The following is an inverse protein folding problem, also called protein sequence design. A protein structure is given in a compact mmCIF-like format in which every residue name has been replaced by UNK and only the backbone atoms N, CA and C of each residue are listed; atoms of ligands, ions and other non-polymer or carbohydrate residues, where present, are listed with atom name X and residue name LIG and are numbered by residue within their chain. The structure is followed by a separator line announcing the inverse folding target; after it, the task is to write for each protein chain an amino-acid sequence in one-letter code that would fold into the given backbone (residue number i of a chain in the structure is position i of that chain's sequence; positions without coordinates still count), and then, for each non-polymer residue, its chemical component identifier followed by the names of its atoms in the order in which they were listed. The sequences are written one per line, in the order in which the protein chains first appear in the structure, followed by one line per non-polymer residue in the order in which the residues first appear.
data_IF_257987218531
#
_entry.id   IF_257987218531
#
_cell.length_a   1.000
_cell.length_b   1.000
_cell.length_c   1.000
_cell.angle_alpha   90.00
_cell.angle_beta   90.00
_cell.angle_gamma   90.00
#
_symmetry.space_group_name_H-M   'P 1'
#
loop_
_entity.id
_entity.type
_entity.pdbx_description
1 polymer ?
#
# COMPACT_ATOMS: atom_id res chain seq x y z
N UNK A 1 28.95 20.38 21.32
CA UNK A 1 27.92 19.32 21.03
C UNK A 1 28.27 18.42 20.87
N UNK A 2 28.25 17.28 21.60
CA UNK A 2 28.46 15.72 21.59
C UNK A 2 27.50 15.14 20.57
N UNK A 3 28.25 14.70 19.57
CA UNK A 3 27.82 13.43 18.50
C UNK A 3 27.48 13.06 19.38
N UNK A 4 26.18 12.30 19.61
CA UNK A 4 25.69 10.76 19.63
C UNK A 4 26.24 10.45 18.65
N UNK A 5 27.09 9.15 18.65
CA UNK A 5 27.80 8.41 17.94
C UNK A 5 26.38 7.08 17.80
N UNK A 6 25.86 7.35 16.22
CA UNK A 6 24.57 6.26 16.32
C UNK A 6 25.33 5.49 14.78
N UNK A 7 26.42 4.82 15.61
CA UNK A 7 27.00 4.28 14.36
C UNK A 7 26.30 2.84 14.30
N UNK A 8 26.18 2.15 12.59
CA UNK A 8 25.30 1.23 12.54
C UNK A 8 23.85 1.11 12.57
N UNK A 9 23.34 2.55 12.27
CA UNK A 9 21.39 2.35 12.14
C UNK A 9 21.75 1.65 11.07
N UNK A 10 20.12 0.91 10.48
CA UNK A 10 19.43 0.64 9.52
C UNK A 10 18.06 0.82 9.34
N UNK A 11 17.77 1.30 8.30
CA UNK A 11 16.32 2.18 7.65
C UNK A 11 16.12 0.58 6.99
N UNK A 12 14.87 0.29 7.54
CA UNK A 12 13.87 -1.37 7.03
C UNK A 12 12.24 -0.75 7.63
N UNK A 13 11.59 -1.70 6.95
CA UNK A 13 10.24 -1.89 7.66
C UNK A 13 10.02 -1.59 8.83
N UNK A 14 10.32 -2.24 9.70
CA UNK A 14 10.21 -2.25 11.30
C UNK A 14 10.40 -1.01 11.46
N UNK A 15 11.57 -0.40 11.60
CA UNK A 15 12.14 0.90 12.04
C UNK A 15 11.13 1.97 11.54
N UNK A 16 10.95 1.88 10.39
CA UNK A 16 10.48 3.21 9.40
C UNK A 16 8.54 3.27 10.02
N UNK A 17 8.04 1.98 10.34
CA UNK A 17 6.61 1.47 10.90
C UNK A 17 6.73 1.91 12.42
N UNK A 18 7.94 1.70 13.39
CA UNK A 18 8.00 2.16 14.74
C UNK A 18 8.13 3.62 14.76
N UNK A 19 8.65 4.51 13.59
CA UNK A 19 8.68 5.82 13.65
C UNK A 19 7.39 6.37 12.92
N UNK A 20 6.78 5.92 12.02
CA UNK A 20 5.47 6.38 11.77
C UNK A 20 4.49 6.26 13.24
N UNK A 21 4.24 5.46 13.96
CA UNK A 21 3.53 5.47 15.50
C UNK A 21 3.56 6.17 15.74
N UNK A 22 5.05 6.85 16.50
CA UNK A 22 5.21 7.89 16.92
C UNK A 22 5.07 8.98 16.77
N UNK A 23 4.60 9.27 15.80
CA UNK A 23 3.46 10.70 14.58
C UNK A 23 2.04 10.21 14.69
N UNK A 24 2.17 9.39 15.11
CA UNK A 24 0.13 8.93 15.10
C UNK A 24 -0.54 9.77 15.91
N UNK A 25 -1.54 10.08 15.58
CA UNK A 25 -2.83 10.62 16.43
C UNK A 25 -3.28 10.14 17.88
N UNK A 26 -3.30 10.72 19.01
CA UNK A 26 -3.70 9.77 19.83
C UNK A 26 -4.53 8.79 19.89
N UNK A 27 -5.13 7.62 20.38
CA UNK A 27 -5.94 7.05 20.10
C UNK A 27 -7.08 7.60 21.48
N UNK A 28 -8.46 7.01 21.10
CA UNK A 28 -9.24 7.41 22.10
C UNK A 28 -9.09 7.16 24.12
N UNK A 29 -9.61 7.90 24.68
CA UNK A 29 -8.90 7.80 26.17
C UNK A 29 -9.98 6.70 27.03
N UNK A 30 -9.55 5.99 27.63
CA UNK A 30 -10.35 4.95 28.67
C UNK A 30 -11.57 5.31 28.91
N UNK A 31 -11.84 6.81 28.97
CA UNK A 31 -13.47 7.38 29.62
C UNK A 31 -14.34 6.79 28.45
N UNK A 32 -13.89 7.44 27.17
CA UNK A 32 -14.56 6.79 25.56
C UNK A 32 -14.40 5.52 24.96
N UNK A 33 -13.94 4.53 25.89
CA UNK A 33 -14.02 3.43 25.45
C UNK A 33 -15.13 2.52 26.29
N UNK A 34 -15.07 2.63 27.56
CA UNK A 34 -16.40 2.42 28.33
C UNK A 34 -17.76 2.85 27.92
N UNK A 35 -17.63 3.57 27.07
CA UNK A 35 -18.73 4.31 26.25
C UNK A 35 -19.24 3.48 24.62
N UNK A 36 -18.49 2.66 24.64
CA UNK A 36 -18.00 2.15 23.48
C UNK A 36 -17.15 2.91 22.50
N UNK A 37 -16.50 3.50 22.73
CA UNK A 37 -15.64 3.80 21.42
C UNK A 37 -14.82 2.70 21.59
N UNK A 38 -14.09 3.15 19.79
CA UNK A 38 -12.97 2.60 18.97
C UNK A 38 -11.96 2.73 18.76
N UNK A 39 -10.67 2.61 19.04
CA UNK A 39 -9.41 2.80 18.52
C UNK A 39 -9.34 3.15 17.30
N UNK A 40 -9.27 4.18 17.13
CA UNK A 40 -8.97 4.73 15.38
C UNK A 40 -7.57 4.50 14.51
N UNK A 41 -6.47 4.56 15.41
CA UNK A 41 -5.06 4.89 15.51
C UNK A 41 -4.70 3.37 15.52
N UNK A 42 -5.15 2.06 16.17
CA UNK A 42 -4.48 0.89 16.67
C UNK A 42 -3.08 0.52 15.62
N UNK A 43 -2.12 -0.25 16.22
CA UNK A 43 -0.86 -0.53 14.80
C UNK A 43 -1.30 -1.30 14.01
N UNK A 44 -2.66 -2.52 13.72
CA UNK A 44 -3.25 -2.92 13.24
C UNK A 44 -4.00 -1.66 11.82
N UNK A 45 -4.62 -1.08 12.00
CA UNK A 45 -5.11 0.16 11.61
C UNK A 45 -4.35 0.75 10.86
N UNK A 46 -3.16 1.65 11.69
CA UNK A 46 -2.17 2.30 10.80
C UNK A 46 -1.69 1.33 9.96
N UNK A 47 -1.22 0.22 10.50
CA UNK A 47 -0.62 -0.69 9.42
C UNK A 47 -1.50 -1.01 8.08
N UNK A 48 -2.60 -1.82 8.55
CA UNK A 48 -4.00 -1.48 6.93
C UNK A 48 -3.90 -0.80 6.28
N UNK A 49 -4.00 0.49 6.71
CA UNK A 49 -4.23 1.69 5.89
C UNK A 49 -2.76 2.17 5.02
N UNK A 50 -1.64 1.82 5.50
CA UNK A 50 -0.05 2.12 4.89
C UNK A 50 -0.43 0.74 4.01
N UNK A 51 -0.51 -0.12 4.10
CA UNK A 51 -0.75 -1.48 2.90
C UNK A 51 -1.48 -0.77 2.12
N UNK A 52 -2.86 -0.08 2.53
CA UNK A 52 -3.83 0.32 1.06
C UNK A 52 -2.65 1.71 0.15
N UNK A 53 -1.88 1.79 0.85
CA UNK A 53 -1.07 2.92 0.31
C UNK A 53 -0.12 2.61 -0.97
N UNK A 54 0.10 1.53 -1.31
CA UNK A 54 1.44 0.69 -1.86
C UNK A 54 0.79 -0.25 -2.83
N UNK A 55 -0.59 -0.71 -2.38
CA UNK A 55 -1.37 -1.55 -2.95
C UNK A 55 -2.44 -1.33 -3.60
N UNK A 56 -3.27 -0.39 -2.79
CA UNK A 56 -4.71 0.03 -3.59
C UNK A 56 -5.58 -0.51 -3.26
N UNK A 57 -5.42 -1.43 -2.17
CA UNK A 57 -6.39 -2.80 -1.84
C UNK A 57 -6.77 -2.74 -0.31
N UNK A 58 -8.14 -2.98 -0.10
CA UNK A 58 -8.56 -3.45 1.04
C UNK A 58 -8.99 -4.82 2.10
N UNK A 59 -8.58 -5.61 0.57
CA UNK A 59 -9.10 -7.01 0.76
C UNK A 59 -8.32 -7.78 1.58
N UNK A 60 -6.50 -7.03 2.05
CA UNK A 60 -5.78 -7.89 2.96
C UNK A 60 -6.85 -8.11 4.24
N UNK A 61 -6.61 -9.56 4.76
CA UNK A 61 -7.06 -9.61 5.86
C UNK A 61 -6.96 -9.05 6.85
N UNK A 62 -7.09 -9.41 8.11
CA UNK A 62 -6.57 -9.28 9.46
C UNK A 62 -5.15 -9.53 9.81
N UNK A 63 -4.47 -7.88 9.70
CA UNK A 63 -3.34 -7.97 9.64
C UNK A 63 -2.59 -8.43 11.11
N UNK A 64 -2.73 -9.73 11.81
CA UNK A 64 -2.09 -10.17 13.09
C UNK A 64 -0.74 -10.24 13.05
N UNK A 65 -0.30 -10.26 12.13
CA UNK A 65 1.18 -10.34 12.11
C UNK A 65 2.22 -8.81 12.47
N UNK A 66 1.17 -8.11 12.54
CA UNK A 66 1.54 -6.37 12.73
C UNK A 66 2.71 -6.39 13.68
N UNK A 67 2.29 -6.89 14.89
CA UNK A 67 3.45 -6.87 16.36
C UNK A 67 4.74 -7.35 15.76
N UNK A 68 5.03 -8.74 14.93
CA UNK A 68 6.10 -9.14 14.75
C UNK A 68 6.68 -8.59 13.60
N UNK A 69 6.00 -7.67 12.86
CA UNK A 69 6.52 -6.94 11.52
C UNK A 69 7.04 -5.64 12.45
N UNK A 70 6.80 -5.08 13.09
CA UNK A 70 7.01 -3.86 14.26
C UNK A 70 8.24 -4.46 14.80
N UNK A 71 8.54 -5.22 15.05
CA UNK A 71 9.38 -5.78 16.23
C UNK A 71 10.41 -6.26 15.31
N UNK A 72 10.21 -6.41 13.68
CA UNK A 72 11.74 -7.26 12.42
C UNK A 72 11.51 -8.99 12.98
N UNK A 73 10.25 -9.29 13.00
CA UNK A 73 10.35 -10.57 13.55
C UNK A 73 9.72 -11.69 12.09
N UNK A 74 9.35 -10.43 11.65
CA UNK A 74 8.89 -11.41 9.81
C UNK A 74 9.30 -10.39 8.94
N UNK A 75 9.59 -11.05 8.13
CA UNK A 75 9.99 -9.80 6.38
C UNK A 75 8.68 -9.37 6.06
N UNK A 76 7.45 -10.38 6.34
CA UNK A 76 6.06 -10.01 5.80
C UNK A 76 5.28 -11.38 5.74
N UNK A 77 3.76 -11.14 5.39
CA UNK A 77 3.04 -12.53 5.08
C UNK A 77 1.68 -12.03 4.20
N UNK A 78 0.74 -13.22 3.77
CA UNK A 78 0.23 -12.82 2.87
C UNK A 78 -0.29 -11.72 3.20
N UNK A 79 -1.03 -11.52 4.88
CA UNK A 79 -1.84 -9.98 4.88
C UNK A 79 -0.78 -8.88 5.06
N UNK A 80 0.19 -8.88 5.01
CA UNK A 80 1.77 -8.18 5.20
C UNK A 80 2.36 -8.03 3.80
N UNK A 81 1.99 -7.96 3.18
CA UNK A 81 2.77 -7.14 1.37
C UNK A 81 3.74 -7.22 1.14
N UNK A 82 4.52 -6.54 2.19
CA UNK A 82 5.74 -5.77 2.38
C UNK A 82 7.30 -7.20 1.62
N UNK A 83 7.06 -8.32 1.35
CA UNK A 83 8.02 -8.85 0.65
C UNK A 83 7.36 -9.53 -0.77
N UNK A 84 5.87 -8.92 -1.19
CA UNK A 84 5.58 -9.64 -1.80
C UNK A 84 6.15 -8.93 -3.24
N UNK A 85 6.28 -9.59 -3.92
CA UNK A 85 7.86 -9.25 -5.23
C UNK A 85 6.70 -8.67 -6.22
N UNK A 86 5.50 -8.65 -6.72
CA UNK A 86 4.49 -8.82 -7.80
C UNK A 86 3.64 -7.31 -7.15
N UNK A 87 3.48 -7.47 -6.17
CA UNK A 87 2.70 -6.05 -5.27
C UNK A 87 3.79 -5.04 -5.30
N UNK A 88 5.12 -5.19 -4.84
CA UNK A 88 5.94 -3.80 -5.18
C UNK A 88 6.54 -3.84 -6.30
N UNK A 89 6.47 -4.41 -7.78
CA UNK A 89 6.60 -4.40 -8.53
C UNK A 89 5.68 -3.63 -9.47
N UNK A 90 4.33 -3.68 -9.71
CA UNK A 90 3.13 -3.00 -9.17
C UNK A 90 3.06 -1.36 -9.05
N UNK A 91 3.85 -1.35 -7.17
CA UNK A 91 4.14 -0.06 -6.90
C UNK A 91 5.09 0.75 -7.76
N UNK A 92 6.31 0.17 -7.66
CA UNK A 92 7.24 0.74 -8.70
C UNK A 92 6.84 1.35 -9.99
N UNK A 93 5.70 0.10 -10.72
CA UNK A 93 5.35 0.34 -12.26
C UNK A 93 4.21 1.34 -11.87
N UNK A 94 3.54 1.55 -10.95
CA UNK A 94 2.83 2.88 -10.63
C UNK A 94 3.04 4.24 -10.38
N UNK A 95 4.81 4.37 -9.77
CA UNK A 95 4.99 5.87 -9.53
C UNK A 95 5.62 6.46 -11.24
N UNK A 96 5.90 5.61 -11.51
CA UNK A 96 6.40 5.67 -12.72
C UNK A 96 5.16 6.48 -14.03
N UNK A 97 3.98 5.69 -13.73
CA UNK A 97 2.75 5.60 -14.32
C UNK A 97 1.87 6.83 -13.98
N UNK A 98 1.71 6.74 -13.05
CA UNK A 98 0.48 7.56 -12.19
C UNK A 98 0.74 8.07 -11.12
N UNK A 99 2.17 9.08 -10.55
CA UNK A 99 2.75 9.21 -9.23
C UNK A 99 1.18 9.83 -8.33
N UNK A 100 0.35 10.60 -8.54
CA UNK A 100 -0.68 11.46 -8.56
C UNK A 100 -1.24 10.55 -7.72
N UNK A 101 -1.29 9.12 -8.49
CA UNK A 101 -2.72 8.29 -7.58
C UNK A 101 -1.93 7.81 -6.22
N UNK A 102 -0.39 7.91 -6.22
CA UNK A 102 0.14 6.79 -5.19
C UNK A 102 -0.04 8.30 -4.42
N UNK A 103 0.85 9.79 -4.53
CA UNK A 103 0.17 10.94 -3.67
C UNK A 103 -0.86 10.70 -2.75
N UNK A 104 -2.02 11.07 -3.77
CA UNK A 104 -3.12 10.97 -2.98
C UNK A 104 -3.43 9.44 -2.21
N UNK A 105 -3.17 8.56 -2.35
CA UNK A 105 -3.73 7.44 -1.36
C UNK A 105 -2.39 7.62 -0.34
N UNK A 106 -1.79 8.77 -0.02
CA UNK A 106 -0.67 8.66 0.86
C UNK A 106 -1.26 10.26 1.42
N UNK A 107 -1.49 10.98 1.02
CA UNK A 107 -2.54 12.20 1.55
C UNK A 107 -3.32 11.58 2.56
N UNK A 108 -4.20 10.82 1.86
CA UNK A 108 -5.63 10.04 2.57
C UNK A 108 -4.77 9.56 4.21
N UNK A 109 -3.69 8.52 3.73
CA UNK A 109 -3.30 8.01 4.91
C UNK A 109 -2.70 9.03 6.22
N UNK A 110 -1.86 9.73 5.62
CA UNK A 110 -1.59 11.15 6.11
C UNK A 110 -2.52 11.88 7.62
N UNK A 111 -3.38 12.40 6.28
CA UNK A 111 -4.67 12.86 6.99
C UNK A 111 -5.72 12.29 7.68
N UNK A 112 -5.73 11.13 7.75
CA UNK A 112 -6.27 10.11 8.69
C UNK A 112 -5.31 9.77 10.06
N UNK A 113 -4.06 9.55 9.58
CA UNK A 113 -3.36 8.79 11.04
C UNK A 113 -2.90 9.66 11.48
N UNK A 114 -2.13 11.02 10.85
CA UNK A 114 -0.62 11.31 11.53
C UNK A 114 -0.71 12.84 11.66
N UNK A 115 -0.38 13.29 13.04
CA UNK A 115 -0.19 14.29 13.26
C UNK A 115 0.97 15.27 13.04
N UNK A 116 0.15 16.57 12.18
CA UNK A 116 1.10 17.61 11.61
C UNK A 116 1.87 17.86 12.00
N UNK A 117 1.84 18.52 12.99
CA UNK A 117 2.81 19.01 14.47
C UNK A 117 3.96 18.79 14.38
N UNK A 118 4.29 17.31 14.24
CA UNK A 118 5.75 16.49 14.76
C UNK A 118 6.09 15.66 12.94
N UNK A 119 5.56 16.85 11.92
CA UNK A 119 6.05 15.76 10.93
C UNK A 119 7.47 16.32 10.40
N UNK A 120 8.16 17.94 10.81
CA UNK A 120 9.53 17.89 10.91
C UNK A 120 10.55 17.04 11.57
N UNK A 121 10.04 16.24 12.81
CA UNK A 121 10.19 15.35 13.83
C UNK A 121 10.68 13.90 12.98
N UNK A 122 9.30 13.86 12.21
CA UNK A 122 9.25 12.48 11.42
C UNK A 122 10.19 12.84 10.27
N UNK A 123 10.29 13.48 9.34
CA UNK A 123 11.13 13.50 8.86
C UNK A 123 12.45 13.69 8.47
N UNK A 124 12.71 14.56 10.26
CA UNK A 124 13.87 14.91 11.05
C UNK A 124 14.42 13.39 11.11
N UNK A 125 13.88 12.48 11.79
CA UNK A 125 14.10 11.35 12.43
C UNK A 125 14.53 10.14 11.82
N UNK A 126 13.72 10.23 9.99
CA UNK A 126 14.05 8.88 9.39
C UNK A 126 15.48 9.53 8.52
N UNK A 127 15.58 10.57 8.12
CA UNK A 127 16.95 11.26 7.53
C UNK A 127 17.75 11.03 8.37
N UNK A 128 18.11 11.27 9.93
CA UNK A 128 18.87 10.86 11.10
C UNK A 128 19.52 9.50 10.52
N UNK A 129 18.49 8.35 10.73
CA UNK A 129 18.63 6.90 10.29
C UNK A 129 19.11 6.45 9.23
N UNK A 130 18.81 7.16 8.11
CA UNK A 130 19.47 7.24 6.48
C UNK A 130 21.05 7.56 6.60
N UNK A 131 21.28 9.03 7.47
CA UNK A 131 22.27 9.11 7.85
C UNK A 131 23.64 8.45 8.15
N UNK A 132 22.68 7.54 9.20
CA UNK A 132 23.51 6.74 9.90
C UNK A 132 23.58 5.51 9.56
N UNK A 133 23.59 4.73 8.40
CA UNK A 133 22.74 3.97 7.61
C UNK A 133 23.63 3.70 6.52
N UNK A 134 25.08 3.15 7.13
CA UNK A 134 26.51 3.36 6.43
C UNK A 134 25.76 2.03 4.67
N UNK A 135 25.18 0.99 4.78
CA UNK A 135 24.89 0.36 3.94
C UNK A 135 24.24 0.97 2.91
N UNK A 136 23.46 2.47 2.89
CA UNK A 136 22.90 3.15 2.16
C UNK A 136 24.01 3.85 0.95
N UNK A 137 24.30 3.47 -0.44
CA UNK A 137 25.63 4.54 -0.81
C UNK A 137 25.23 5.79 -0.91
N UNK A 138 26.06 7.09 -0.91
CA UNK A 138 25.62 8.23 -1.63
C UNK A 138 24.97 8.87 -2.89
N UNK A 139 25.39 7.77 -3.41
CA UNK A 139 24.04 8.06 -4.67
C UNK A 139 23.22 7.06 -4.69
N UNK A 140 22.50 6.31 -3.89
CA UNK A 140 21.30 5.75 -3.91
C UNK A 140 20.24 6.63 -3.83
N UNK A 141 19.38 6.73 -4.70
CA UNK A 141 18.27 7.38 -5.59
C UNK A 141 17.27 7.11 -4.41
N UNK A 142 16.52 8.25 -4.09
CA UNK A 142 15.06 8.49 -3.35
C UNK A 142 14.33 9.26 -4.21
N UNK A 143 13.29 8.69 -4.18
CA UNK A 143 12.21 9.55 -4.74
C UNK A 143 10.76 10.14 -4.02
N UNK A 144 11.38 11.21 -3.36
CA UNK A 144 11.56 12.00 -2.43
C UNK A 144 10.28 13.40 -3.12
N UNK A 145 10.24 13.17 -4.66
CA UNK A 145 9.34 14.74 -4.73
C UNK A 145 8.42 14.67 -5.31
N UNK A 146 7.08 15.66 -4.96
CA UNK A 146 6.09 15.26 -5.83
C UNK A 146 6.35 15.66 -7.37
N UNK A 147 7.45 15.72 -8.26
CA UNK A 147 7.33 15.79 -9.52
C UNK A 147 7.82 14.40 -9.79
N UNK A 148 8.22 13.17 -9.34
CA UNK A 148 8.37 12.33 -9.90
C UNK A 148 10.28 11.83 -9.48
N UNK A 149 10.97 13.02 -9.84
CA UNK A 149 12.30 13.31 -9.91
C UNK A 149 13.33 12.60 -8.46
N UNK A 150 13.90 11.96 -8.90
CA UNK A 150 14.81 11.50 -7.46
C UNK A 150 15.85 12.31 -6.88
N UNK A 151 16.43 12.27 -5.29
CA UNK A 151 17.35 12.76 -5.23
C UNK A 151 18.21 11.67 -4.91
N UNK A 152 19.63 11.85 -4.69
CA UNK A 152 20.93 11.12 -4.38
C UNK A 152 20.79 10.70 -2.79
N UNK A 153 21.02 9.96 -1.77
CA UNK A 153 21.32 10.29 -0.67
C UNK A 153 22.21 11.42 0.22
N UNK A 154 23.12 11.44 -0.61
CA UNK A 154 23.78 13.00 -0.70
C UNK A 154 23.07 14.64 -0.99
N UNK A 155 22.27 14.18 -1.71
CA UNK A 155 21.49 15.39 -1.85
C UNK A 155 20.32 15.40 -1.29
N UNK A 156 20.07 14.28 -1.00
CA UNK A 156 18.51 14.26 0.06
C UNK A 156 18.94 14.61 1.50
N UNK A 157 20.31 14.25 2.15
CA UNK A 157 20.68 14.79 3.27
C UNK A 157 21.23 16.37 3.75
N UNK A 158 21.42 17.11 2.13
CA UNK A 158 21.53 18.42 1.99
C UNK A 158 20.07 19.22 1.88
N UNK A 159 19.13 19.07 1.94
CA UNK A 159 17.80 19.15 1.28
C UNK A 159 16.87 19.44 2.41
N UNK A 160 17.10 20.68 2.79
CA UNK A 160 15.55 20.71 4.38
C UNK A 160 14.34 21.87 3.88
N UNK A 161 13.79 21.42 2.96
CA UNK A 161 12.47 21.53 2.79
C UNK A 161 12.22 20.15 2.06
N UNK A 162 11.24 20.17 2.58
CA UNK A 162 10.06 18.37 2.37
C UNK A 162 9.00 18.44 2.13
N UNK A 163 7.94 17.72 0.84
CA UNK A 163 6.80 17.32 1.33
C UNK A 163 6.55 16.39 1.73
N UNK A 164 5.50 16.15 2.77
CA UNK A 164 5.15 15.32 3.98
C UNK A 164 4.66 13.88 2.54
N UNK A 165 3.89 14.04 2.21
CA UNK A 165 3.43 12.86 1.61
C UNK A 165 4.19 12.27 0.11
N UNK A 166 4.87 12.78 -0.60
CA UNK A 166 5.94 12.41 -1.15
C UNK A 166 7.01 11.80 -0.68
N UNK A 167 8.02 12.63 0.57
CA UNK A 167 8.78 11.98 1.18
C UNK A 167 8.52 10.54 2.02
N UNK A 168 7.74 10.36 2.11
CA UNK A 168 6.82 9.15 2.70
C UNK A 168 6.54 8.29 1.73
N UNK A 169 5.86 8.28 0.85
CA UNK A 169 5.78 7.90 -0.80
C UNK A 169 7.51 7.28 -1.38
N UNK A 170 8.65 8.08 -1.14
CA UNK A 170 9.56 7.77 -1.40
C UNK A 170 10.85 6.64 -0.45
N UNK A 171 9.97 7.39 0.54
CA UNK A 171 10.95 6.55 1.87
C UNK A 171 10.14 4.93 1.41
N UNK A 172 9.31 5.00 1.60
CA UNK A 172 8.07 3.43 1.41
C UNK A 172 8.73 2.70 0.46
N UNK A 173 9.32 3.16 -0.65
CA UNK A 173 9.38 2.76 -2.14
C UNK A 173 10.99 2.09 -1.87
N UNK A 174 11.63 3.27 -1.42
CA UNK A 174 12.93 2.36 -1.29
C UNK A 174 13.02 0.90 -0.32
N UNK A 175 12.26 1.11 1.06
CA UNK A 175 11.88 0.17 1.39
C UNK A 175 11.50 -1.24 0.76
N UNK A 176 10.62 -1.02 0.10
CA UNK A 176 9.94 -2.41 -0.29
C UNK A 176 11.17 -2.68 -1.80
N UNK A 177 11.80 -1.72 -2.27
CA UNK A 177 12.54 -1.97 -3.48
C UNK A 177 14.06 -2.73 -2.69
N UNK A 178 14.45 -1.78 -1.81
CA UNK A 178 16.44 -1.99 -1.31
C UNK A 178 16.23 -3.06 -0.41
N UNK A 179 15.20 -3.14 1.10
CA UNK A 179 15.19 -3.44 1.85
C UNK A 179 14.23 -5.07 2.09
N UNK A 180 13.37 -5.31 0.67
CA UNK A 180 12.88 -6.43 0.92
C UNK A 180 13.75 -7.73 1.51
N UNK A 181 12.78 -8.21 2.31
CA UNK A 181 13.55 -9.16 2.99
C UNK A 181 14.81 -9.08 3.68
N UNK A 182 14.87 -7.44 4.34
CA UNK A 182 15.58 -7.23 5.22
C UNK A 182 15.04 -6.36 6.46
N UNK A 183 13.82 -6.92 6.68
CA UNK A 183 13.22 -6.38 7.79
C UNK A 183 13.85 -6.89 8.91
N UNK A 184 14.17 -8.08 9.61
CA UNK A 184 14.85 -8.54 10.71
C UNK A 184 16.31 -7.20 10.81
N UNK A 185 17.13 -6.89 9.81
CA UNK A 185 18.41 -6.33 10.28
C UNK A 185 18.09 -4.47 11.22
N UNK A 186 16.86 -4.29 11.06
CA UNK A 186 16.31 -3.19 11.71
C UNK A 186 16.35 -3.29 13.35
N UNK A 187 16.66 -4.70 13.78
CA UNK A 187 16.20 -4.80 15.54
C UNK A 187 17.20 -4.09 16.30
N UNK A 188 18.35 -4.16 15.54
CA UNK A 188 19.83 -2.97 16.47
C UNK A 188 19.25 -2.08 16.32
N UNK A 189 18.85 -1.37 15.75
CA UNK A 189 18.37 0.27 15.35
C UNK A 189 17.14 0.59 16.24
N UNK A 190 15.69 -0.59 16.08
CA UNK A 190 14.89 -0.48 17.19
C UNK A 190 15.52 -0.83 19.23
N UNK A 191 16.28 -0.99 18.76
CA UNK A 191 17.19 -0.89 20.38
C UNK A 191 17.78 0.04 20.67
N UNK A 192 18.36 0.48 19.47
CA UNK A 192 19.03 1.85 19.69
C UNK A 192 18.05 3.22 19.75
N UNK A 193 16.40 3.17 19.27
CA UNK A 193 15.55 3.95 18.87
C UNK A 193 14.69 3.81 20.34
N UNK A 194 14.48 2.85 21.09
CA UNK A 194 13.79 2.47 22.24
C UNK A 194 13.69 1.19 23.16
N UNK A 195 13.32 1.17 24.79
CA UNK A 195 13.27 0.40 25.63
C UNK A 195 12.12 -0.48 24.87
N UNK A 196 12.77 -2.05 25.09
CA UNK A 196 11.41 -2.95 25.09
C UNK A 196 11.33 -3.73 26.25
N UNK A 197 10.58 -3.94 27.45
CA UNK A 197 9.79 -4.23 27.93
C UNK A 197 9.37 -5.88 27.82
N UNK A 198 9.59 -6.83 28.62
CA UNK A 198 8.33 -8.48 28.77
C UNK A 198 7.65 -7.60 28.44
N UNK A 199 6.56 -8.06 27.71
CA UNK A 199 4.99 -8.14 27.61
C UNK A 199 4.68 -6.76 27.38
N UNK A 200 5.46 -5.55 27.22
CA UNK A 200 4.73 -4.39 27.05
C UNK A 200 4.98 -3.64 25.37
N UNK A 201 5.04 -2.74 25.09
CA UNK A 201 5.20 -2.03 23.71
C UNK A 201 6.22 -1.47 24.33
N UNK A 202 7.25 -1.58 22.63
CA UNK A 202 8.74 -0.57 22.99
C UNK A 202 8.06 0.72 22.92
N UNK A 203 8.65 1.23 24.03
CA UNK A 203 8.93 2.85 24.37
C UNK A 203 9.91 3.80 23.85
N UNK A 204 9.82 5.05 22.82
CA UNK A 204 10.54 5.69 22.28
C UNK A 204 11.38 6.49 23.20
N UNK A 205 12.88 6.83 22.79
CA UNK A 205 13.38 6.69 24.14
C UNK A 205 14.79 7.83 23.26
N UNK A 206 14.90 8.09 22.15
CA UNK A 206 16.28 8.33 21.73
C UNK A 206 15.83 10.26 21.10
N UNK A 207 16.77 10.48 21.06
CA UNK A 207 16.90 11.79 20.54
C UNK A 207 16.55 12.04 18.96
N UNK A 208 16.64 10.53 17.89
CA UNK A 208 16.74 10.68 16.67
C UNK A 208 15.73 11.66 16.37
N UNK A 209 15.99 12.63 15.10
CA UNK A 209 15.26 13.47 14.70
C UNK A 209 14.60 15.16 15.35
N UNK A 210 15.58 15.47 16.76
CA UNK A 210 14.99 16.07 17.18
C UNK A 210 16.18 17.67 16.52
N UNK A 211 17.51 17.65 16.61
CA UNK A 211 18.29 18.58 15.72
C UNK A 211 17.76 18.58 14.47
N UNK A 212 17.60 17.78 14.18
CA UNK A 212 17.37 17.94 12.36
C UNK A 212 15.86 18.76 12.37
N UNK A 213 15.09 18.57 12.93
CA UNK A 213 14.04 18.87 13.27
C UNK A 213 13.40 20.52 12.68
N UNK A 214 14.52 21.28 13.78
CA UNK A 214 14.98 22.51 14.00
C UNK A 214 15.48 22.92 12.61
N UNK A 215 15.72 22.20 11.61
CA UNK A 215 16.71 23.01 10.56
C UNK A 215 16.11 22.16 9.51
N UNK A 216 14.74 21.79 9.57
CA UNK A 216 13.96 21.41 7.93
C UNK A 216 12.60 22.15 8.14
N UNK A 217 12.14 22.47 7.28
CA UNK A 217 10.66 22.49 6.78
C UNK A 217 9.77 21.55 6.53
N UNK A 218 8.85 21.40 6.74
CA UNK A 218 7.88 20.31 6.08
C UNK A 218 6.47 20.37 5.41
N UNK A 219 6.22 20.76 4.38
CA UNK A 219 4.95 21.57 4.14
C UNK A 219 3.85 20.04 3.76
N UNK A 220 2.84 20.16 3.47
CA UNK A 220 1.74 19.31 2.95
C UNK A 220 1.84 19.31 1.13
N UNK A 221 1.38 17.91 0.57
CA UNK A 221 1.25 18.59 -0.95
C UNK A 221 -0.24 18.87 -0.99
N UNK A 222 -0.14 19.91 -2.13
CA UNK A 222 -1.16 20.28 -2.40
C UNK A 222 -1.86 19.97 -3.74
N UNK A 223 -1.20 18.88 -4.41
CA UNK A 223 -1.44 18.37 -5.81
C UNK A 223 -2.86 17.91 -5.97
N UNK A 224 -3.56 18.19 -7.22
CA UNK A 224 -5.25 17.98 -7.31
C UNK A 224 -5.44 16.93 -7.44
N UNK A 225 -5.96 16.36 -6.34
CA UNK A 225 -6.76 15.09 -6.01
C UNK A 225 -8.34 14.95 -6.56
N UNK A 226 -8.67 15.70 -7.04
CA UNK A 226 -9.97 15.81 -8.27
C UNK A 226 -9.51 15.45 -9.64
N UNK A 227 -7.98 15.26 -9.92
CA UNK A 227 -7.38 14.99 -11.31
C UNK A 227 -7.61 13.25 -11.17
N UNK A 228 -7.84 12.75 -9.93
CA UNK A 228 -7.48 11.05 -9.49
C UNK A 228 -8.65 10.56 -9.85
N UNK A 229 -10.10 11.29 -9.38
CA UNK A 229 -11.04 10.39 -9.99
C UNK A 229 -11.40 10.72 -11.34
N UNK A 230 -11.23 11.75 -12.12
CA UNK A 230 -11.26 11.64 -13.82
C UNK A 230 -11.07 10.72 -14.81
N UNK A 231 -9.59 10.27 -14.33
CA UNK A 231 -8.58 9.39 -14.67
C UNK A 231 -8.83 7.80 -14.38
N UNK A 232 -9.22 7.78 -13.12
CA UNK A 232 -10.06 6.37 -13.09
C UNK A 232 -11.61 6.11 -13.20
N UNK A 233 -12.26 6.87 -14.10
CA UNK A 233 -13.85 6.79 -14.65
C UNK A 233 -13.32 6.50 -16.33
N UNK A 234 -12.07 6.93 -16.58
CA UNK A 234 -11.63 6.80 -18.05
C UNK A 234 -11.08 5.90 -17.99
N UNK A 235 -10.29 5.45 -17.40
CA UNK A 235 -9.66 3.87 -17.64
C UNK A 235 -10.40 2.71 -17.53
N UNK A 236 -11.59 2.82 -16.79
CA UNK A 236 -12.65 2.13 -16.76
C UNK A 236 -13.40 1.45 -18.43
N UNK A 237 -13.60 2.82 -18.77
CA UNK A 237 -14.36 3.00 -19.87
C UNK A 237 -13.77 2.19 -21.14
N UNK A 238 -12.59 3.08 -21.08
CA UNK A 238 -11.84 2.94 -22.14
C UNK A 238 -11.38 1.10 -22.40
N UNK A 239 -11.22 0.28 -21.31
CA UNK A 239 -11.09 -0.86 -21.14
C UNK A 239 -12.42 -1.60 -21.49
N UNK A 240 -13.24 -1.13 -21.85
CA UNK A 240 -14.82 -2.34 -22.27
C UNK A 240 -15.00 -2.24 -23.67
N UNK A 241 -14.00 -0.72 -24.26
CA UNK A 241 -14.62 -0.48 -25.58
C UNK A 241 -13.19 -1.03 -26.89
N UNK A 242 -12.44 -1.97 -26.89
CA UNK A 242 -11.32 -2.53 -27.52
C UNK A 242 -10.92 -3.65 -27.30
N UNK A 243 -12.00 -4.55 -27.46
CA UNK A 243 -11.84 -6.35 -27.74
C UNK A 243 -13.06 -6.81 -28.65
N UNK A 244 -13.16 -6.43 -29.73
CA UNK A 244 -13.80 -6.83 -30.66
C UNK A 244 -13.32 -6.82 -32.25
N UNK A 245 -12.02 -7.39 -32.41
CA UNK A 245 -11.02 -7.50 -33.58
C UNK A 245 -10.48 -8.76 -33.38
N UNK A 246 -11.17 -9.85 -34.02
CA UNK A 246 -10.52 -11.36 -34.28
C UNK A 246 -10.50 -11.78 -35.66
N UNK A 247 -9.37 -11.52 -36.12
CA UNK A 247 -9.20 -11.78 -38.02
C UNK A 247 -9.85 -13.27 -37.91
N UNK A 248 -10.90 -13.37 -38.96
CA UNK A 248 -11.21 -14.66 -39.42
C UNK A 248 -10.43 -15.41 -40.32
N UNK A 249 -9.56 -16.26 -39.65
CA UNK A 249 -9.31 -17.57 -40.63
C UNK A 249 -10.04 -18.66 -40.85
N UNK A 250 -10.64 -19.11 -41.97
CA UNK A 250 -11.65 -19.80 -42.63
C UNK A 250 -10.66 -20.91 -42.38
N UNK A 251 -11.15 -22.08 -42.02
CA UNK A 251 -10.97 -23.75 -42.24
C UNK A 251 -11.96 -24.07 -42.77
N UNK A 252 -12.36 -24.57 -43.89
CA UNK A 252 -13.21 -25.58 -44.73
C UNK A 252 -13.66 -26.84 -44.16
N UNK A 253 -15.15 -27.10 -43.48
CA UNK A 253 -15.33 -28.49 -43.51
C UNK A 253 -16.34 -28.41 -44.53
N UNK A 254 -16.37 -30.10 -45.56
CA UNK A 254 -17.05 -30.56 -46.57
C UNK A 254 -18.53 -30.86 -46.35
N UNK A 255 -19.06 -30.98 -46.97
CA UNK A 255 -20.98 -31.33 -47.22
C UNK A 255 -20.90 -33.06 -46.48
N UNK A 256 -21.99 -32.79 -46.16
CA UNK A 256 -22.93 -34.17 -46.24
C UNK A 256 -24.20 -33.71 -45.95
N UNK A 257 -24.94 -34.29 -47.18
CA UNK A 257 -26.88 -34.12 -47.23
C UNK A 257 -27.22 -34.74 -46.05
N UNK A 258 -28.68 -34.57 -45.70
CA UNK A 258 -30.07 -34.31 -46.45
C UNK A 258 -31.06 -33.62 -46.19
N UNK A 259 -31.92 -33.10 -46.62
CA UNK A 259 -33.67 -33.16 -46.32
C UNK A 259 -34.42 -31.94 -45.52
N UNK A 260 -34.90 -31.17 -46.05
CA UNK A 260 -36.57 -30.88 -45.52
C UNK A 260 -37.13 -31.02 -44.63
N UNK A 261 -37.58 -30.24 -43.68
CA UNK A 261 -39.08 -29.26 -43.15
C UNK A 261 -38.73 -28.38 -42.94
N UNK A 262 -40.09 -27.03 -43.11
CA UNK A 262 -40.40 -25.91 -43.01
C UNK A 262 -40.76 -26.03 -41.13
N UNK A 263 -40.22 -25.06 -40.31
CA UNK A 263 -41.00 -25.20 -38.87
C UNK A 263 -39.98 -23.99 -38.32
N UNK A 264 -40.90 -23.11 -37.81
CA UNK A 264 -40.05 -21.71 -37.30
C UNK A 264 -38.73 -21.94 -36.53
N UNK A 265 -37.60 -21.60 -36.22
CA UNK A 265 -36.66 -21.39 -35.64
C UNK A 265 -36.61 -20.97 -34.36
N UNK A 266 -37.13 -21.23 -33.24
CA UNK A 266 -37.18 -20.77 -32.17
C UNK A 266 -35.68 -20.65 -31.39
N UNK A 267 -35.05 -19.76 -31.52
CA UNK A 267 -33.26 -19.76 -31.34
C UNK A 267 -34.07 -19.48 -29.79
N UNK A 268 -33.26 -20.38 -28.94
CA UNK A 268 -33.35 -19.99 -27.10
C UNK A 268 -32.09 -20.18 -26.74
N UNK A 269 -31.92 -18.45 -26.44
CA UNK A 269 -30.51 -18.34 -25.63
C UNK A 269 -30.74 -18.23 -24.30
N UNK A 270 -29.90 -18.91 -23.63
CA UNK A 270 -29.70 -19.02 -22.09
C UNK A 270 -29.04 -17.85 -21.99
N UNK A 271 -29.34 -16.74 -21.21
CA UNK A 271 -29.03 -15.62 -20.66
C UNK A 271 -27.52 -15.52 -19.45
N UNK A 272 -28.12 -16.15 -18.40
CA UNK A 272 -27.84 -16.31 -17.16
C UNK A 272 -28.62 -17.48 -16.43
N UNK A 273 -27.19 -19.01 -16.32
CA UNK A 273 -27.80 -19.54 -15.15
C UNK A 273 -27.45 -19.30 -14.10
N UNK A 274 -27.71 -19.47 -13.06
CA UNK A 274 -27.62 -19.14 -11.37
C UNK A 274 -27.86 -20.89 -11.00
N UNK A 275 -26.74 -21.12 -10.18
CA UNK A 275 -26.71 -22.64 -9.55
C UNK A 275 -26.35 -22.66 -8.39
N UNK A 276 -27.18 -22.67 -7.39
CA UNK A 276 -26.82 -23.37 -6.07
C UNK A 276 -26.84 -24.12 -5.34
N UNK A 277 -25.70 -24.81 -5.13
CA UNK A 277 -25.37 -26.13 -4.65
C UNK A 277 -24.93 -25.63 -3.14
N UNK A 278 -25.83 -26.44 -2.17
CA UNK A 278 -25.17 -26.62 -0.58
C UNK A 278 -24.40 -27.98 -0.90
N UNK A 279 -23.93 -27.85 0.24
CA UNK A 279 -23.13 -28.95 0.52
C UNK A 279 -23.51 -29.38 2.01
N UNK A 280 -24.33 -30.32 1.84
CA UNK A 280 -24.53 -31.22 3.70
C UNK A 280 -25.53 -32.31 3.48
N UNK A 281 -25.76 -32.96 4.56
CA UNK A 281 -26.21 -34.55 4.40
C UNK A 281 -27.57 -34.63 3.20
N UNK A 282 -28.38 -33.78 3.02
CA UNK A 282 -29.92 -33.09 2.27
C UNK A 282 -29.87 -32.42 1.39
N UNK A 283 -29.09 -32.96 0.22
CA UNK A 283 -28.64 -31.15 -0.82
C UNK A 283 -30.00 -31.58 -1.94
N UNK A 284 -31.12 -30.00 -1.72
CA UNK A 284 -31.61 -30.01 -2.81
C UNK A 284 -31.14 -28.82 -3.55
N UNK A 285 -31.15 -29.60 -4.83
CA UNK A 285 -31.26 -28.45 -6.71
C UNK A 285 -31.70 -27.91 -6.70
N UNK A 286 -31.49 -26.23 -6.80
CA UNK A 286 -32.73 -25.47 -7.17
C UNK A 286 -32.09 -25.03 -8.56
N UNK A 287 -32.58 -25.28 -9.66
CA UNK A 287 -31.97 -24.33 -10.71
C UNK A 287 -32.83 -23.71 -11.89
N UNK A 288 -32.97 -22.01 -11.86
CA UNK A 288 -33.61 -21.31 -12.44
C UNK A 288 -33.11 -21.01 -13.61
N UNK A 289 -33.94 -21.27 -14.43
CA UNK A 289 -33.38 -20.85 -16.21
C UNK A 289 -34.43 -20.06 -16.97
N UNK A 290 -33.42 -18.91 -16.71
CA UNK A 290 -34.04 -17.66 -17.48
C UNK A 290 -33.94 -17.89 -18.75
N UNK A 291 -35.38 -18.35 -19.43
CA UNK A 291 -35.28 -18.02 -20.65
C UNK A 291 -35.96 -17.06 -21.58
N UNK A 292 -35.42 -16.69 -22.54
CA UNK A 292 -36.07 -15.40 -23.61
C UNK A 292 -36.32 -16.36 -24.78
N UNK A 293 -37.46 -16.15 -25.41
CA UNK A 293 -37.78 -16.64 -26.74
C UNK A 293 -37.52 -15.54 -27.54
N UNK A 294 -36.76 -15.46 -28.41
CA UNK A 294 -36.81 -14.96 -29.69
C UNK A 294 -37.59 -15.81 -30.95
N UNK A 295 -38.52 -15.03 -31.46
CA UNK A 295 -39.52 -15.36 -32.67
C UNK A 295 -38.58 -14.11 -33.83
N UNK A 296 -37.72 -14.98 -34.64
CA UNK A 296 -37.45 -14.05 -36.24
C UNK A 296 -38.37 -14.27 -37.18
#
# INVERSE_FOLDING_TARGET
MEKVTYDHMYLCGCVFFFLLLQAVKPNETARSHRAGGHDKHSDSIVMKDLIYTFTGRNDFGTVKDTSQYKEGKTEGTVNLPFNDGAIINAFKALISKNHLLTLSRMKKFVSEHLNRDVSEWLVGAILDIISCDDTIANNCPFYVKSDGNELSKSQLLETNKFELEPFLVGILLFILTERRGKNQNGKATLNLLGEKKARKPRNFESKVGQSRAENIIVTEWHGDAHLVKEKTRQNKKASTEDSMEANVIKMQAQDSQNDNSKGEKKQTMINHQTNIVQNGDHNVNITNNGTMNLNL
#
